data_IF_411539233697
#
_entry.id   IF_411539233697
#
_cell.length_a   1.000
_cell.length_b   1.000
_cell.length_c   1.000
_cell.angle_alpha   90.00
_cell.angle_beta   90.00
_cell.angle_gamma   90.00
#
_symmetry.space_group_name_H-M   'P 1'
#
loop_
_entity.id
_entity.type
_entity.pdbx_description
1 polymer ?
#
# COMPACT_ATOMS: atom_id res chain seq x y z
N UNK A 1 5.03 12.01 5.64
CA UNK A 1 5.71 11.91 3.95
C UNK A 1 4.50 11.90 2.92
N UNK A 2 4.64 12.05 1.45
CA UNK A 2 3.59 12.18 0.30
C UNK A 2 4.70 11.03 -0.32
N UNK A 3 4.12 10.41 -0.58
CA UNK A 3 4.23 9.08 -1.98
C UNK A 3 3.18 9.40 -2.77
N UNK A 4 3.95 9.63 -3.93
CA UNK A 4 3.60 9.55 -5.52
C UNK A 4 2.26 8.48 -5.71
N UNK A 5 1.10 8.50 -6.40
CA UNK A 5 0.35 7.34 -6.63
C UNK A 5 -0.40 7.76 -7.93
N UNK A 6 0.59 7.32 -9.09
CA UNK A 6 -0.21 7.70 -10.42
C UNK A 6 -1.50 7.16 -10.64
N UNK A 7 -1.72 5.75 -10.33
CA UNK A 7 -3.19 5.24 -10.22
C UNK A 7 -4.32 6.55 -9.95
N UNK A 8 -3.68 6.84 -8.16
CA UNK A 8 -4.61 7.68 -7.94
C UNK A 8 -5.02 9.48 -8.67
N UNK A 9 -3.64 9.17 -9.10
CA UNK A 9 -3.43 10.85 -9.66
C UNK A 9 -3.40 12.02 -8.79
N UNK A 10 -2.89 11.34 -7.97
CA UNK A 10 -2.85 12.59 -6.69
C UNK A 10 -1.73 11.92 -5.58
N UNK A 11 -0.57 12.31 -4.30
CA UNK A 11 -0.07 11.95 -3.26
C UNK A 11 -1.15 10.74 -2.39
N UNK A 12 -0.61 10.06 -1.72
CA UNK A 12 -1.07 9.35 -0.56
C UNK A 12 -0.16 9.82 0.98
N UNK A 13 -0.32 10.36 1.74
CA UNK A 13 0.24 10.83 2.70
C UNK A 13 0.91 9.23 3.68
N UNK A 14 1.62 9.31 4.02
CA UNK A 14 2.36 8.27 5.43
C UNK A 14 2.60 9.22 6.39
N UNK A 15 2.24 8.92 7.45
CA UNK A 15 1.91 9.93 8.79
C UNK A 15 3.37 9.44 9.87
N UNK A 16 4.19 9.71 10.38
CA UNK A 16 5.36 9.29 11.23
C UNK A 16 4.73 8.38 12.27
N UNK A 17 3.00 8.13 12.54
CA UNK A 17 2.72 7.64 13.47
C UNK A 17 1.84 6.64 12.81
N UNK A 18 1.71 6.41 11.36
CA UNK A 18 1.37 4.82 11.15
C UNK A 18 2.58 4.43 10.28
N UNK A 19 4.20 4.97 9.87
CA UNK A 19 4.83 4.26 10.02
C UNK A 19 5.49 3.88 10.91
N UNK A 20 5.43 4.33 11.89
CA UNK A 20 5.76 3.56 13.67
C UNK A 20 5.05 2.53 13.29
N UNK A 21 3.57 2.45 13.47
CA UNK A 21 2.53 1.49 13.57
C UNK A 21 2.80 0.33 12.80
N UNK A 22 3.44 0.63 11.33
CA UNK A 22 3.92 -0.43 10.57
C UNK A 22 5.35 -1.01 11.35
N UNK A 23 6.48 -0.19 11.44
CA UNK A 23 7.54 -0.69 12.04
C UNK A 23 6.98 -1.53 13.21
N UNK A 24 6.27 -1.51 13.95
CA UNK A 24 5.75 -2.32 15.43
C UNK A 24 4.84 -3.34 14.88
N UNK A 25 3.61 -3.21 13.82
CA UNK A 25 3.26 -4.56 13.26
C UNK A 25 3.74 -5.78 12.15
N UNK A 26 4.45 -4.67 11.73
CA UNK A 26 5.42 -5.23 10.57
C UNK A 26 6.75 -5.71 10.63
N UNK A 27 7.65 -5.68 11.45
CA UNK A 27 9.31 -5.51 11.69
C UNK A 27 9.75 -5.98 10.51
N UNK A 28 9.34 -7.16 9.74
CA UNK A 28 10.21 -7.59 8.09
C UNK A 28 9.95 -6.56 7.26
N UNK A 29 8.97 -5.33 7.24
CA UNK A 29 9.26 -4.84 6.53
C UNK A 29 9.97 -3.20 6.72
N UNK A 30 10.03 -2.71 7.87
CA UNK A 30 10.52 -1.84 8.08
C UNK A 30 11.47 -1.76 9.66
N UNK A 31 12.65 -0.93 9.44
CA UNK A 31 13.26 0.22 8.42
C UNK A 31 13.74 -0.35 6.88
N UNK A 32 14.12 -1.43 6.53
CA UNK A 32 14.80 -2.05 5.69
C UNK A 32 14.19 -1.80 4.41
N UNK A 33 12.53 -2.05 4.13
CA UNK A 33 11.95 -1.82 2.94
C UNK A 33 10.92 -0.90 2.89
N UNK A 34 12.02 0.25 3.65
CA UNK A 34 10.96 1.86 3.84
C UNK A 34 10.65 2.48 2.12
N UNK A 35 11.82 2.44 0.81
CA UNK A 35 11.45 2.63 -0.21
C UNK A 35 10.51 2.04 -0.95
N UNK A 36 10.49 0.41 -0.66
CA UNK A 36 9.39 -0.36 -1.39
C UNK A 36 7.54 0.43 -1.02
N UNK A 37 7.39 0.41 -0.20
CA UNK A 37 5.88 1.21 0.38
C UNK A 37 5.67 2.61 -0.73
N UNK A 38 6.75 3.11 -0.97
CA UNK A 38 6.44 4.18 -2.26
C UNK A 38 6.33 3.71 -3.65
N UNK A 39 7.31 2.66 -3.88
CA UNK A 39 7.37 2.12 -5.46
C UNK A 39 5.63 1.67 -5.54
N UNK A 40 5.60 0.58 -4.17
CA UNK A 40 4.19 -0.02 -4.33
C UNK A 40 3.02 0.58 -4.58
N UNK A 41 2.63 2.21 -4.01
CA UNK A 41 2.18 3.09 -4.37
C UNK A 41 2.39 3.30 -6.22
N UNK A 42 3.71 3.77 -6.41
CA UNK A 42 4.13 4.56 -7.66
C UNK A 42 3.55 3.96 -8.68
N UNK A 43 4.01 2.22 -8.75
CA UNK A 43 4.06 1.23 -10.11
C UNK A 43 3.32 0.05 -9.16
N UNK A 44 2.15 -0.06 -8.78
CA UNK A 44 1.71 -1.19 -8.26
C UNK A 44 1.68 -2.11 -9.54
N UNK A 45 1.70 -3.62 -9.24
CA UNK A 45 1.37 -4.72 -9.95
C UNK A 45 -0.36 -5.25 -9.88
N UNK A 46 -0.88 -5.11 -8.96
CA UNK A 46 -2.42 -5.02 -8.75
C UNK A 46 -2.99 -4.02 -7.42
N UNK A 47 -4.20 -3.99 -8.22
CA UNK A 47 -4.76 -2.93 -6.51
C UNK A 47 -6.18 -3.62 -6.81
N UNK A 48 -6.61 -3.97 -5.33
CA UNK A 48 -7.67 -4.36 -4.88
C UNK A 48 -8.50 -3.27 -4.01
N UNK A 49 -10.04 -3.39 -4.14
CA UNK A 49 -10.44 -3.12 -3.27
C UNK A 49 -10.88 -4.02 -1.95
N UNK A 50 -10.79 -3.27 -1.00
CA UNK A 50 -11.68 -4.36 0.55
C UNK A 50 -13.31 -4.55 0.08
N UNK A 51 -13.54 -5.39 0.12
CA UNK A 51 -14.75 -5.42 0.48
C UNK A 51 -15.84 -5.12 1.77
N UNK A 52 -15.13 -5.13 3.00
CA UNK A 52 -15.87 -4.40 4.02
C UNK A 52 -15.79 -3.11 4.44
N UNK A 53 -14.85 -2.50 3.54
CA UNK A 53 -14.15 -1.15 4.20
C UNK A 53 -14.43 -0.44 1.86
N UNK A 54 -15.22 -0.19 1.76
CA UNK A 54 -14.61 0.34 0.70
C UNK A 54 -13.96 1.25 -0.01
N UNK A 55 -13.98 2.31 1.33
CA UNK A 55 -12.90 3.31 1.43
C UNK A 55 -11.50 2.80 1.06
N UNK A 56 -11.06 1.71 1.57
CA UNK A 56 -9.93 0.92 1.47
C UNK A 56 -9.66 0.02 0.46
N UNK A 57 -8.19 0.68 0.30
CA UNK A 57 -7.62 0.24 -1.41
C UNK A 57 -6.52 -0.52 -1.35
N UNK A 58 -5.98 -1.28 -1.34
CA UNK A 58 -4.72 -2.13 -1.09
C UNK A 58 -4.03 -2.02 -2.20
N UNK A 59 -3.05 -1.56 -3.09
CA UNK A 59 -1.66 -1.93 -3.82
C UNK A 59 -0.67 -2.84 -3.32
N UNK A 60 -0.38 -3.39 -4.16
CA UNK A 60 0.71 -4.68 -4.34
C UNK A 60 1.67 -4.85 -5.06
N UNK A 61 2.98 -4.47 -4.79
CA UNK A 61 4.07 -4.81 -5.96
C UNK A 61 4.85 -6.43 -5.28
N UNK A 62 5.44 -6.94 -6.82
CA UNK A 62 6.23 -8.29 -6.25
C UNK A 62 7.68 -7.55 -6.33
N UNK A 63 8.37 -7.99 -5.42
CA UNK A 63 9.79 -7.42 -4.76
C UNK A 63 10.85 -8.71 -4.89
N UNK A 64 11.44 -9.18 -5.98
CA UNK A 64 12.42 -10.27 -6.12
C UNK A 64 13.49 -9.98 -5.27
N UNK A 65 13.86 -8.81 -4.44
CA UNK A 65 15.12 -9.10 -3.30
C UNK A 65 14.15 -8.83 -2.19
N UNK A 66 12.83 -8.82 -1.76
CA UNK A 66 12.49 -8.91 -0.62
C UNK A 66 12.11 -10.30 0.02
N UNK A 67 12.92 -10.84 1.17
CA UNK A 67 12.94 -12.34 1.37
C UNK A 67 12.80 -13.27 0.40
N UNK A 68 13.42 -13.31 -0.96
CA UNK A 68 13.61 -14.24 -1.81
C UNK A 68 11.90 -14.22 -2.90
N UNK A 69 12.10 -12.84 -2.70
CA UNK A 69 11.00 -12.55 -3.54
C UNK A 69 9.30 -12.71 -2.49
N UNK A 70 8.74 -11.54 -2.45
CA UNK A 70 7.22 -11.40 -1.87
C UNK A 70 6.64 -9.78 -1.92
N UNK A 71 5.55 -10.21 -2.17
CA UNK A 71 4.93 -8.98 -2.43
C UNK A 71 5.68 -8.11 -1.20
N UNK A 72 5.02 -6.46 -1.61
CA UNK A 72 4.62 -5.86 -0.36
C UNK A 72 3.56 -5.02 -0.76
N UNK A 73 2.67 -4.92 -0.14
CA UNK A 73 0.81 -4.72 0.18
C UNK A 73 0.91 -3.18 1.07
N UNK A 74 0.42 -2.14 0.42
CA UNK A 74 0.11 -0.75 0.66
C UNK A 74 -1.29 -0.89 1.14
N UNK A 75 -1.73 -0.92 2.24
CA UNK A 75 -3.26 -0.33 2.22
C UNK A 75 -3.52 0.82 2.80
N UNK A 76 -4.35 2.07 1.94
CA UNK A 76 -4.84 2.67 2.34
C UNK A 76 -6.27 3.13 2.40
N UNK A 77 -6.55 4.22 3.22
CA UNK A 77 -7.83 4.71 3.40
C UNK A 77 -7.87 6.58 2.11
N UNK A 78 -9.09 6.26 1.63
CA UNK A 78 -9.90 7.38 0.91
C UNK A 78 -10.95 8.05 1.78
N UNK A 79 -10.69 9.18 2.42
CA UNK A 79 -11.74 10.46 2.96
C UNK A 79 -12.89 10.36 1.28
N UNK A 80 -14.22 10.67 2.01
CA UNK A 80 -15.39 11.00 0.82
C UNK A 80 -15.46 12.15 0.40
N UNK A 81 -15.65 12.31 -0.94
CA UNK A 81 -15.52 13.70 -1.56
C UNK A 81 -15.97 15.27 -0.59
N UNK A 82 -15.95 16.36 -0.93
CA UNK A 82 -15.36 16.80 -2.01
C UNK A 82 -13.80 16.95 -1.68
N UNK A 83 -13.38 16.83 -0.34
CA UNK A 83 -11.62 17.12 -0.52
C UNK A 83 -11.10 15.69 0.00
N UNK A 84 -11.11 14.44 -0.92
CA UNK A 84 -10.43 13.31 -0.33
C UNK A 84 -9.04 13.49 0.07
N UNK A 85 -9.15 12.73 1.05
CA UNK A 85 -7.27 12.59 1.57
C UNK A 85 -7.04 11.51 1.12
N UNK A 86 -5.89 10.81 0.53
CA UNK A 86 -5.73 9.50 0.97
C UNK A 86 -4.28 9.28 2.00
N UNK A 87 -4.28 8.16 2.70
CA UNK A 87 -3.11 7.81 3.92
C UNK A 87 -3.35 6.78 3.85
N UNK A 88 -2.13 5.79 3.77
CA UNK A 88 -1.57 4.71 4.24
C UNK A 88 -2.34 4.09 5.68
N UNK A 89 -2.72 3.18 5.86
CA UNK A 89 -3.26 2.82 7.30
C UNK A 89 -2.20 1.80 7.71
N UNK A 90 -1.76 0.88 6.92
CA UNK A 90 -0.97 -0.01 7.31
C UNK A 90 -0.35 -0.54 5.87
N UNK A 91 1.46 -1.19 6.12
CA UNK A 91 1.83 -1.78 4.72
C UNK A 91 2.35 -3.20 5.57
N UNK A 92 2.78 -4.55 4.44
CA UNK A 92 3.20 -5.45 4.82
C UNK A 92 3.81 -6.30 3.86
N UNK A 93 4.35 -7.58 4.20
CA UNK A 93 5.18 -8.70 3.12
C UNK A 93 4.18 -9.45 3.15
N UNK A 94 3.72 -9.92 1.84
CA UNK A 94 2.75 -11.09 1.92
C UNK A 94 3.58 -12.14 0.60
N UNK A 95 3.43 -13.37 0.87
CA UNK A 95 3.41 -14.84 0.26
C UNK A 95 2.80 -14.70 -1.20
N UNK A 96 1.40 -14.28 -1.11
CA UNK A 96 0.48 -14.36 -1.83
C UNK A 96 -0.62 -12.96 -1.86
N UNK A 97 -1.41 -12.52 -3.02
CA UNK A 97 -2.32 -11.84 -2.72
C UNK A 97 -3.86 -12.27 -2.15
N UNK A 98 -4.49 -12.56 -1.10
CA UNK A 98 -6.01 -12.74 -0.62
C UNK A 98 -6.72 -11.59 -0.39
N UNK A 99 -8.06 -11.74 0.03
CA UNK A 99 -9.05 -11.33 0.17
C UNK A 99 -9.19 -9.63 -1.14
N UNK A 100 -10.48 -9.15 -0.83
CA UNK A 100 -10.82 -8.15 -1.87
C UNK A 100 -11.13 -8.51 -2.36
N UNK A 101 -11.74 -7.32 -3.56
CA UNK A 101 -11.95 -7.56 -5.20
C UNK A 101 -10.78 -6.71 -5.71
N UNK A 102 -10.43 -7.58 -6.96
CA UNK A 102 -9.16 -7.08 -7.72
C UNK A 102 -10.09 -6.29 -8.94
N UNK A 103 -9.73 -5.07 -8.63
CA UNK A 103 -10.08 -3.67 -9.66
C UNK A 103 -9.09 -3.13 -10.70
N UNK A 104 -8.11 -4.01 -10.23
CA UNK A 104 -6.97 -3.55 -11.82
C UNK A 104 -6.08 -4.18 -11.16
N UNK A 105 -5.12 -4.70 -12.72
CA UNK A 105 -3.98 -5.39 -12.62
C UNK A 105 -3.33 -4.77 -13.78
N UNK A 106 -2.20 -4.79 -13.68
CA UNK A 106 -0.78 -4.29 -14.79
C UNK A 106 -1.21 -5.37 -15.92
N UNK A 107 -0.82 -4.77 -16.99
CA UNK A 107 -1.20 -5.22 -18.58
C UNK A 107 -0.60 -5.91 -18.79
#
# INVERSE_FOLDING_TARGET
>A
MNLECPYLKTQVELTDERESHIREKHPELLPQYREQIGRTLADPDEVRRDVRFPNSVLFSHWFPQVKGGKFIVVVIVADPPPAGRYWVVTAYVARQLSGGIVIWKRP
#
